data_IF_062816350238
#
_entry.id   IF_062816350238
#
_cell.length_a   1.000
_cell.length_b   1.000
_cell.length_c   1.000
_cell.angle_alpha   90.00
_cell.angle_beta   90.00
_cell.angle_gamma   90.00
#
_symmetry.space_group_name_H-M   'P 1'
#
loop_
_entity.id
_entity.type
_entity.pdbx_description
1 polymer ?
#
# COMPACT_ATOMS: atom_id res chain seq x y z
N UNK A 1 18.18 -2.11 -45.03
CA UNK A 1 17.28 -1.69 -43.81
C UNK A 1 17.40 -2.68 -42.54
N UNK A 2 17.57 -2.00 -41.60
CA UNK A 2 17.66 -3.16 -40.22
C UNK A 2 16.11 -3.03 -39.39
N UNK A 3 15.95 -4.18 -39.39
CA UNK A 3 14.58 -4.30 -38.85
C UNK A 3 14.61 -4.40 -37.15
N UNK A 4 13.94 -3.36 -36.76
CA UNK A 4 13.88 -2.87 -35.37
C UNK A 4 12.49 -3.65 -34.68
N UNK A 5 13.30 -4.94 -34.28
CA UNK A 5 12.57 -5.90 -33.23
C UNK A 5 11.46 -6.79 -34.22
N UNK A 6 10.91 -5.98 -35.59
CA UNK A 6 10.04 -6.78 -36.21
C UNK A 6 9.32 -5.75 -37.06
N UNK A 7 9.32 -4.72 -36.85
CA UNK A 7 8.86 -3.41 -37.77
C UNK A 7 9.40 -3.22 -38.87
N UNK A 8 8.17 -2.68 -39.90
CA UNK A 8 9.07 -2.11 -41.00
C UNK A 8 9.38 -0.89 -40.79
N UNK A 9 10.66 -0.34 -42.12
CA UNK A 9 11.10 0.79 -42.28
C UNK A 9 9.80 2.08 -41.55
N UNK A 10 8.89 1.78 -42.46
CA UNK A 10 8.02 2.47 -42.54
C UNK A 10 7.22 2.72 -41.35
N UNK A 11 7.59 2.13 -40.19
CA UNK A 11 6.27 1.88 -39.16
C UNK A 11 7.62 2.90 -37.93
N UNK A 12 9.21 2.13 -38.04
CA UNK A 12 9.83 3.05 -37.87
C UNK A 12 10.43 4.63 -38.18
N UNK A 13 9.59 4.95 -39.37
CA UNK A 13 9.86 6.49 -40.05
C UNK A 13 8.74 7.39 -39.40
N UNK A 14 7.70 6.21 -39.24
CA UNK A 14 6.41 7.18 -38.18
C UNK A 14 6.65 6.72 -36.75
N UNK A 15 7.46 6.30 -36.14
CA UNK A 15 7.74 6.09 -34.69
C UNK A 15 8.87 7.52 -34.15
N UNK A 16 10.02 7.94 -35.19
CA UNK A 16 10.48 9.01 -35.01
C UNK A 16 9.74 10.42 -35.55
N UNK A 17 8.88 10.09 -36.42
CA UNK A 17 7.67 11.40 -36.42
C UNK A 17 7.02 11.70 -35.36
N UNK A 18 6.54 10.65 -34.52
CA UNK A 18 5.85 10.47 -33.51
C UNK A 18 6.21 11.01 -32.28
N UNK A 19 7.80 10.56 -32.11
CA UNK A 19 9.10 11.37 -30.79
C UNK A 19 9.67 11.72 -31.41
N UNK A 20 10.14 13.08 -32.14
CA UNK A 20 10.93 13.99 -32.82
C UNK A 20 12.50 14.16 -31.83
N UNK A 21 11.99 14.05 -30.89
CA UNK A 21 12.69 14.56 -29.56
C UNK A 21 13.77 13.56 -28.95
N UNK A 22 13.10 12.46 -29.17
CA UNK A 22 13.56 10.93 -28.56
C UNK A 22 15.13 10.03 -29.26
N UNK A 23 15.93 10.14 -27.66
CA UNK A 23 17.14 9.41 -28.88
C UNK A 23 16.78 8.28 -29.42
N UNK A 24 17.62 7.55 -30.67
CA UNK A 24 17.13 6.64 -31.38
C UNK A 24 17.71 5.31 -30.55
N UNK A 25 18.28 5.06 -29.57
CA UNK A 25 18.54 4.83 -28.76
C UNK A 25 17.32 4.25 -27.45
N UNK A 26 16.72 4.96 -27.26
CA UNK A 26 15.54 5.39 -26.19
C UNK A 26 14.48 4.70 -27.11
N UNK A 27 14.42 5.04 -28.05
CA UNK A 27 13.40 4.74 -29.10
C UNK A 27 13.18 3.06 -29.36
N UNK A 28 14.52 2.29 -29.63
CA UNK A 28 15.01 1.33 -29.88
C UNK A 28 14.50 0.25 -28.76
N UNK A 29 14.67 0.84 -27.38
CA UNK A 29 14.53 -0.13 -26.13
C UNK A 29 12.74 0.06 -26.09
N UNK A 30 12.36 1.07 -26.53
CA UNK A 30 10.68 2.05 -26.16
C UNK A 30 10.05 0.36 -27.18
N UNK A 31 10.66 0.63 -28.38
CA UNK A 31 9.89 -0.76 -29.83
C UNK A 31 10.49 -2.33 -28.82
N UNK A 32 11.49 -2.64 -28.00
CA UNK A 32 11.59 -3.80 -27.71
C UNK A 32 10.89 -3.82 -26.48
N UNK A 33 10.81 -3.09 -25.69
CA UNK A 33 9.75 -2.97 -24.32
C UNK A 33 8.56 -3.51 -24.72
N UNK A 34 7.85 -2.77 -25.61
CA UNK A 34 6.35 -3.20 -26.27
C UNK A 34 6.17 -4.01 -27.24
N UNK A 35 7.37 -4.89 -27.81
CA UNK A 35 7.50 -6.22 -28.36
C UNK A 35 7.32 -7.38 -27.26
N UNK A 36 7.87 -7.17 -26.13
CA UNK A 36 8.43 -7.84 -24.87
C UNK A 36 6.94 -7.75 -24.23
N UNK A 37 6.30 -7.06 -24.17
CA UNK A 37 4.47 -6.99 -24.37
C UNK A 37 3.61 -7.12 -24.43
N UNK A 38 4.32 -7.49 -26.07
CA UNK A 38 3.21 -7.89 -27.42
C UNK A 38 2.13 -6.51 -27.71
N UNK A 39 2.47 -5.71 -26.96
CA UNK A 39 2.03 -4.34 -27.26
C UNK A 39 2.38 -3.92 -28.38
N UNK A 40 1.59 -2.85 -29.08
CA UNK A 40 1.48 -2.24 -30.62
C UNK A 40 2.49 -0.79 -29.99
N UNK A 41 3.74 -0.21 -30.57
CA UNK A 41 3.57 0.91 -29.92
C UNK A 41 3.52 2.23 -30.64
N UNK A 42 2.47 2.09 -32.02
CA UNK A 42 1.60 3.07 -32.52
C UNK A 42 0.43 3.15 -31.71
N UNK A 43 0.23 2.75 -31.10
CA UNK A 43 -1.35 2.71 -30.80
C UNK A 43 -1.24 3.34 -29.01
N UNK A 44 -2.61 3.95 -28.32
CA UNK A 44 -2.50 4.41 -26.98
C UNK A 44 -2.13 3.03 -26.13
N UNK A 45 -1.12 2.11 -26.22
CA UNK A 45 -1.48 1.24 -25.09
C UNK A 45 0.02 0.99 -24.50
N UNK A 46 1.07 2.16 -24.66
CA UNK A 46 2.28 2.16 -24.15
C UNK A 46 2.79 3.20 -25.17
N UNK A 47 3.75 4.45 -24.00
CA UNK A 47 3.89 5.57 -24.13
C UNK A 47 5.78 5.70 -24.03
N UNK A 48 6.33 6.70 -24.53
CA UNK A 48 7.41 6.99 -24.57
C UNK A 48 7.37 8.21 -24.20
N UNK A 49 7.49 8.67 -22.94
CA UNK A 49 7.38 10.01 -22.53
C UNK A 49 8.85 10.76 -21.99
N UNK A 50 8.72 12.28 -22.20
CA UNK A 50 9.72 13.08 -21.58
C UNK A 50 9.96 13.01 -20.39
N UNK A 51 10.55 13.07 -20.01
CA UNK A 51 10.17 13.79 -18.32
C UNK A 51 11.19 14.88 -17.88
N UNK A 52 10.92 16.04 -17.52
CA UNK A 52 12.08 17.38 -17.39
C UNK A 52 12.35 17.30 -15.87
N UNK A 53 12.99 17.40 -15.23
CA UNK A 53 13.63 17.39 -13.83
C UNK A 53 14.40 18.04 -13.72
N UNK A 54 14.15 19.36 -12.95
CA UNK A 54 14.81 20.36 -12.43
C UNK A 54 16.05 19.67 -11.43
N UNK A 55 17.08 19.84 -11.84
CA UNK A 55 18.14 19.33 -10.71
C UNK A 55 18.80 20.47 -10.25
N UNK A 56 18.73 20.65 -8.50
CA UNK A 56 18.86 21.74 -7.63
C UNK A 56 20.89 22.07 -7.71
N UNK A 57 21.36 21.16 -7.76
CA UNK A 57 22.95 21.12 -7.37
C UNK A 57 23.51 21.59 -9.20
N UNK A 58 22.70 21.06 -10.24
CA UNK A 58 23.60 21.91 -11.34
C UNK A 58 23.19 23.26 -12.36
N UNK A 59 21.92 23.60 -11.59
CA UNK A 59 20.73 24.26 -11.86
C UNK A 59 20.30 24.17 -13.14
N UNK A 60 19.85 22.94 -13.79
CA UNK A 60 19.34 22.87 -15.39
C UNK A 60 18.45 22.32 -14.93
N UNK A 61 17.53 21.96 -16.20
CA UNK A 61 16.95 21.44 -16.80
C UNK A 61 17.18 19.94 -17.38
N UNK A 62 17.06 18.84 -16.54
CA UNK A 62 16.96 17.65 -16.80
C UNK A 62 16.24 16.88 -17.87
N UNK A 63 16.40 16.05 -19.18
CA UNK A 63 15.69 15.22 -19.69
C UNK A 63 15.74 14.02 -19.86
N UNK A 64 15.01 13.22 -18.97
CA UNK A 64 14.99 11.71 -18.83
C UNK A 64 13.84 11.16 -19.65
N UNK A 65 14.05 10.15 -20.47
CA UNK A 65 12.91 9.01 -21.14
C UNK A 65 12.48 8.02 -20.51
N UNK A 66 11.20 7.90 -20.56
CA UNK A 66 10.06 7.15 -19.52
C UNK A 66 9.21 6.13 -20.30
N UNK A 67 9.37 4.79 -20.35
CA UNK A 67 8.45 3.68 -20.62
C UNK A 67 7.36 3.45 -19.64
N UNK A 68 5.69 4.42 -20.17
CA UNK A 68 5.03 4.34 -19.49
C UNK A 68 3.46 3.35 -20.43
N UNK A 69 2.82 2.56 -19.42
CA UNK A 69 2.11 1.43 -20.30
C UNK A 69 0.50 2.18 -19.91
N UNK A 70 -0.55 2.19 -20.31
CA UNK A 70 -1.79 2.62 -20.07
C UNK A 70 -2.35 1.65 -19.96
N UNK A 71 -4.03 1.73 -18.89
CA UNK A 71 -4.15 0.47 -18.63
C UNK A 71 -4.71 -0.07 -19.32
N UNK A 72 -5.09 0.56 -20.61
CA UNK A 72 -5.62 -0.43 -22.13
C UNK A 72 -4.27 -1.81 -22.72
N UNK A 73 -3.18 -0.49 -22.19
CA UNK A 73 -2.03 -2.10 -22.53
C UNK A 73 -1.99 -2.71 -21.36
N UNK A 74 -2.69 -3.01 -20.37
CA UNK A 74 -2.29 -3.57 -19.01
C UNK A 74 -3.28 -4.58 -19.69
N UNK A 75 -4.68 -3.90 -20.11
CA UNK A 75 -5.45 -5.33 -20.32
C UNK A 75 -5.33 -5.96 -21.49
N UNK A 76 -4.74 -5.46 -22.04
CA UNK A 76 -4.21 -6.25 -23.79
C UNK A 76 -3.35 -7.21 -23.64
N UNK A 77 -2.34 -7.09 -22.47
CA UNK A 77 -1.78 -7.91 -21.98
C UNK A 77 -2.17 -8.79 -21.37
N UNK A 78 -3.12 -8.83 -20.23
CA UNK A 78 -3.77 -9.57 -19.89
C UNK A 78 -4.94 -10.88 -20.64
N UNK A 79 -5.64 -9.90 -21.53
CA UNK A 79 -6.59 -10.76 -22.42
C UNK A 79 -5.52 -11.67 -23.36
N UNK A 80 -4.48 -11.18 -23.89
CA UNK A 80 -4.09 -12.56 -24.90
C UNK A 80 -3.55 -13.36 -24.05
N UNK A 81 -3.79 -13.46 -23.00
CA UNK A 81 -3.40 -14.34 -22.12
C UNK A 81 -4.37 -15.99 -22.43
N UNK A 82 -5.61 -15.64 -22.37
CA UNK A 82 -6.85 -16.26 -23.03
C UNK A 82 -7.05 -16.38 -21.28
N UNK A 83 -6.73 -15.99 -20.50
CA UNK A 83 -6.98 -16.43 -18.88
C UNK A 83 -7.48 -15.18 -18.20
N UNK A 84 -8.45 -13.66 -19.17
CA UNK A 84 -8.47 -12.73 -18.21
C UNK A 84 -10.34 -12.53 -19.05
N UNK A 85 -10.67 -11.98 -17.71
CA UNK A 85 -12.10 -11.15 -18.23
C UNK A 85 -12.18 -10.19 -17.45
N UNK A 86 -12.79 -9.08 -17.93
CA UNK A 86 -13.49 -7.93 -17.05
C UNK A 86 -14.09 -8.22 -15.57
N UNK A 87 -13.95 -7.92 -14.88
CA UNK A 87 -15.11 -8.45 -13.28
C UNK A 87 -15.52 -7.03 -13.35
N UNK A 88 -16.84 -7.34 -12.13
CA UNK A 88 -17.22 -6.26 -11.67
C UNK A 88 -17.16 -4.47 -11.97
N UNK A 89 -18.34 -4.00 -11.54
CA UNK A 89 -17.45 -2.07 -11.49
C UNK A 89 -17.13 -1.91 -10.64
N UNK A 90 -15.54 -0.72 -10.13
CA UNK A 90 -15.11 -0.79 -9.49
C UNK A 90 -16.21 0.34 -8.65
N UNK A 91 -15.82 -0.58 -7.20
CA UNK A 91 -16.38 0.37 -5.86
C UNK A 91 -15.95 1.74 -5.77
N UNK A 92 -16.04 2.69 -4.79
CA UNK A 92 -16.05 3.88 -4.80
C UNK A 92 -16.15 4.10 -3.41
N UNK A 93 -15.25 4.08 -2.45
CA UNK A 93 -15.43 4.67 -1.35
C UNK A 93 -15.44 6.57 -0.83
N UNK A 94 -16.03 7.30 0.05
CA UNK A 94 -15.97 7.99 0.00
C UNK A 94 -16.02 8.75 1.36
N UNK A 95 -15.63 9.57 1.83
CA UNK A 95 -15.80 10.14 3.49
C UNK A 95 -15.54 11.98 3.66
N UNK A 96 -16.76 12.16 3.51
CA UNK A 96 -17.07 14.06 3.54
C UNK A 96 -17.11 14.66 2.21
N UNK A 97 -17.89 13.62 1.46
CA UNK A 97 -17.87 14.56 0.03
C UNK A 97 -16.63 14.23 -1.13
N UNK A 98 -15.22 13.43 0.03
CA UNK A 98 -14.12 13.51 -0.80
C UNK A 98 -13.95 12.06 -0.81
N UNK A 99 -13.78 11.32 -2.02
CA UNK A 99 -13.07 10.05 -2.37
C UNK A 99 -12.09 9.72 -1.64
N UNK A 100 -12.25 8.94 -0.83
CA UNK A 100 -11.27 8.01 -0.15
C UNK A 100 -10.48 6.59 -0.60
N UNK A 101 -11.13 5.55 -1.06
CA UNK A 101 -10.05 4.96 -2.31
C UNK A 101 -11.04 4.21 -2.66
N UNK A 102 -10.60 3.39 -4.23
CA UNK A 102 -11.58 2.82 -5.19
C UNK A 102 -11.28 1.58 -5.25
N UNK A 103 -12.01 0.38 -5.33
CA UNK A 103 -11.91 -0.76 -5.43
C UNK A 103 -12.03 -1.00 -6.76
N UNK A 104 -11.19 -2.51 -7.56
CA UNK A 104 -11.60 -2.45 -8.84
C UNK A 104 -11.40 -4.39 -8.83
N UNK A 105 -11.47 -5.18 -10.05
CA UNK A 105 -12.43 -6.18 -10.11
C UNK A 105 -11.86 -6.62 -11.16
N UNK A 106 -11.04 -8.32 -11.44
CA UNK A 106 -10.71 -8.50 -12.65
C UNK A 106 -10.75 -10.26 -12.68
N UNK A 107 -11.52 -10.65 -13.69
CA UNK A 107 -11.04 -12.18 -13.32
C UNK A 107 -9.85 -12.74 -13.90
N UNK A 108 -9.28 -14.01 -13.49
CA UNK A 108 -8.61 -14.87 -13.88
C UNK A 108 -8.85 -16.56 -13.63
N UNK A 109 -8.54 -16.78 -14.75
CA UNK A 109 -8.44 -18.76 -15.09
C UNK A 109 -7.55 -19.16 -14.26
N UNK A 110 -7.49 -20.03 -13.62
CA UNK A 110 -6.66 -21.03 -13.54
C UNK A 110 -7.06 -22.19 -13.09
N UNK A 111 -6.55 -23.36 -14.33
CA UNK A 111 -6.98 -24.40 -14.34
C UNK A 111 -8.39 -24.26 -15.28
N UNK A 112 -9.84 -24.80 -14.57
CA UNK A 112 -11.47 -24.12 -15.60
C UNK A 112 -11.72 -23.46 -13.98
N UNK A 113 -11.70 -22.80 -13.55
CA UNK A 113 -12.24 -21.99 -12.46
C UNK A 113 -11.93 -20.79 -12.86
N UNK A 114 -12.46 -19.72 -12.94
CA UNK A 114 -12.43 -18.69 -13.16
C UNK A 114 -12.61 -17.71 -11.26
N UNK A 115 -11.58 -17.13 -10.99
CA UNK A 115 -11.40 -16.38 -9.70
C UNK A 115 -11.38 -14.47 -9.50
N UNK A 116 -12.27 -13.96 -8.53
CA UNK A 116 -12.22 -12.85 -8.99
C UNK A 116 -11.01 -12.02 -8.14
N UNK A 117 -10.27 -11.00 -9.10
CA UNK A 117 -8.68 -10.63 -8.35
C UNK A 117 -9.05 -9.31 -8.20
N UNK A 118 -9.13 -8.66 -6.83
CA UNK A 118 -9.49 -7.45 -6.64
C UNK A 118 -8.13 -6.33 -5.72
N UNK A 119 -8.09 -5.55 -6.01
CA UNK A 119 -7.45 -4.57 -5.25
C UNK A 119 -7.94 -3.06 -5.22
N UNK A 120 -7.20 -2.77 -4.40
CA UNK A 120 -7.37 -1.21 -3.43
C UNK A 120 -6.32 -0.02 -4.24
N UNK A 121 -6.77 1.28 -4.21
CA UNK A 121 -6.22 2.22 -4.53
C UNK A 121 -7.31 3.55 -3.60
N UNK A 122 -5.94 3.89 -2.55
CA UNK A 122 -6.10 4.64 -1.81
C UNK A 122 -5.52 6.54 -2.63
N UNK A 123 -6.95 7.68 -2.50
CA UNK A 123 -6.88 8.55 -2.72
C UNK A 123 -5.29 9.28 -2.58
N UNK A 124 -4.83 9.38 -1.50
CA UNK A 124 -3.65 9.94 -0.78
C UNK A 124 -2.68 9.36 -1.29
N UNK A 125 -2.71 8.33 -1.90
CA UNK A 125 -1.09 7.43 -2.74
C UNK A 125 -1.13 7.77 -4.21
N UNK A 126 -2.31 7.69 -4.79
CA UNK A 126 -2.11 7.85 -6.05
C UNK A 126 -2.56 8.94 -6.51
N UNK A 127 -3.39 10.37 -5.79
CA UNK A 127 -3.75 11.51 -6.44
C UNK A 127 -2.29 12.63 -6.93
N UNK A 128 -1.95 12.72 -8.28
CA UNK A 128 -0.81 13.43 -8.75
C UNK A 128 -1.56 14.93 -8.52
N UNK A 129 -0.64 15.41 -7.71
CA UNK A 129 -0.34 16.64 -7.46
C UNK A 129 0.62 17.74 -8.29
N UNK A 130 0.17 18.90 -8.10
CA UNK A 130 1.16 20.36 -8.75
C UNK A 130 1.93 20.57 -7.14
N UNK A 131 2.66 21.13 -7.78
CA UNK A 131 3.56 22.08 -6.82
C UNK A 131 2.67 22.70 -5.99
N UNK A 132 1.62 22.52 -5.66
CA UNK A 132 0.76 23.71 -4.88
C UNK A 132 -0.30 23.17 -3.92
N UNK A 133 -0.23 21.31 -3.87
CA UNK A 133 -1.12 20.24 -4.11
C UNK A 133 -2.00 20.13 -4.41
N UNK A 134 -1.98 20.62 -5.67
CA UNK A 134 -3.40 20.55 -5.87
C UNK A 134 -3.72 19.54 -6.85
N UNK A 135 -4.66 19.22 -7.33
CA UNK A 135 -4.77 17.27 -8.10
C UNK A 135 -4.38 18.02 -9.21
N UNK A 136 -4.06 17.21 -10.65
CA UNK A 136 -3.46 17.64 -11.74
C UNK A 136 -4.99 17.87 -12.42
N UNK A 137 -5.10 18.31 -13.82
CA UNK A 137 -6.39 18.60 -14.45
C UNK A 137 -7.02 17.36 -14.61
N UNK A 138 -6.32 16.48 -15.00
CA UNK A 138 -7.35 14.97 -14.83
C UNK A 138 -8.03 14.54 -13.67
N UNK A 139 -7.66 14.47 -12.89
CA UNK A 139 -7.85 14.12 -11.34
C UNK A 139 -8.95 15.34 -10.67
N UNK A 140 -8.96 16.78 -11.06
CA UNK A 140 -10.09 17.15 -11.07
C UNK A 140 -11.21 17.12 -11.69
N UNK A 141 -10.95 16.53 -13.08
CA UNK A 141 -12.08 16.51 -14.12
C UNK A 141 -12.86 15.44 -13.79
N UNK A 142 -12.30 14.21 -13.63
CA UNK A 142 -12.45 12.88 -13.20
C UNK A 142 -12.17 11.65 -12.13
N UNK A 143 -12.05 12.13 -11.12
CA UNK A 143 -11.88 11.59 -10.03
C UNK A 143 -11.85 10.43 -9.57
N UNK A 144 -12.93 9.65 -9.94
CA UNK A 144 -13.39 8.03 -9.71
C UNK A 144 -12.88 7.74 -10.87
N UNK A 145 -12.75 7.86 -11.69
CA UNK A 145 -12.38 7.00 -13.13
C UNK A 145 -10.56 6.98 -13.36
N UNK A 146 -10.12 8.34 -12.43
CA UNK A 146 -8.43 7.99 -12.25
C UNK A 146 -8.02 6.85 -11.61
N UNK A 147 -8.85 7.23 -10.29
CA UNK A 147 -8.47 6.25 -9.23
C UNK A 147 -9.10 5.00 -9.32
N UNK A 148 -10.27 4.58 -9.85
CA UNK A 148 -10.52 3.04 -10.58
C UNK A 148 -9.60 2.44 -11.47
N UNK A 149 -8.90 2.88 -12.57
CA UNK A 149 -7.83 2.62 -13.05
C UNK A 149 -6.86 2.50 -12.24
N UNK A 150 -5.68 3.17 -11.37
CA UNK A 150 -5.16 2.90 -10.39
C UNK A 150 -5.24 1.83 -9.95
N UNK A 151 -6.64 1.25 -8.93
CA UNK A 151 -6.94 0.19 -8.80
C UNK A 151 -7.04 -1.51 -9.57
N UNK A 152 -7.27 -0.99 -10.75
CA UNK A 152 -7.68 -1.67 -12.02
C UNK A 152 -6.30 -2.09 -11.99
N UNK A 153 -5.42 -1.34 -12.49
CA UNK A 153 -3.85 -1.64 -12.74
C UNK A 153 -3.19 -2.51 -11.55
N UNK A 154 -3.65 -2.54 -10.65
CA UNK A 154 -3.35 -3.48 -9.44
C UNK A 154 -3.92 -4.45 -9.41
N UNK A 155 -5.13 -4.72 -9.79
CA UNK A 155 -5.65 -5.80 -9.70
C UNK A 155 -4.67 -6.58 -10.91
N UNK A 156 -5.02 -6.25 -11.71
CA UNK A 156 -4.07 -6.85 -13.45
C UNK A 156 -3.04 -7.20 -12.89
N UNK A 157 -2.15 -6.49 -12.13
CA UNK A 157 -0.59 -6.74 -11.43
C UNK A 157 -1.20 -7.97 -10.64
N UNK A 158 -1.45 -8.12 -9.82
CA UNK A 158 -1.57 -9.36 -8.90
C UNK A 158 -2.72 -10.62 -9.73
N UNK A 159 -3.20 -10.30 -10.53
CA UNK A 159 -3.64 -11.76 -11.27
C UNK A 159 -2.36 -11.87 -12.26
N UNK A 160 -1.90 -11.34 -13.06
CA UNK A 160 -0.76 -11.20 -14.31
C UNK A 160 0.35 -10.67 -13.74
N UNK A 161 1.19 -11.63 -12.89
CA UNK A 161 2.35 -10.61 -12.48
C UNK A 161 3.61 -10.96 -13.12
N UNK A 162 3.44 -12.24 -14.38
CA UNK A 162 4.55 -12.75 -15.15
C UNK A 162 4.64 -11.82 -16.21
N UNK A 163 3.17 -11.53 -16.70
CA UNK A 163 3.16 -10.84 -18.16
C UNK A 163 3.58 -9.44 -18.04
N UNK A 164 2.85 -9.22 -16.62
CA UNK A 164 3.32 -7.57 -16.54
C UNK A 164 4.12 -6.98 -16.14
N UNK A 165 5.48 -8.22 -15.52
CA UNK A 165 6.40 -7.62 -15.00
C UNK A 165 7.55 -6.74 -15.83
N UNK A 166 7.96 -6.24 -14.81
CA UNK A 166 8.80 -4.95 -15.65
C UNK A 166 8.36 -4.12 -16.62
N UNK A 167 6.99 -3.84 -16.97
CA UNK A 167 5.96 -2.69 -17.26
C UNK A 167 5.85 -2.14 -16.59
N UNK A 168 5.69 -0.78 -16.25
CA UNK A 168 4.87 0.13 -15.43
C UNK A 168 3.83 0.93 -15.95
N UNK A 169 2.70 1.30 -15.02
CA UNK A 169 1.58 2.47 -15.46
C UNK A 169 2.55 3.65 -14.92
N UNK A 170 1.37 4.86 -15.54
CA UNK A 170 2.22 6.04 -15.12
C UNK A 170 2.17 6.13 -13.47
N UNK A 171 0.82 6.06 -12.81
CA UNK A 171 0.87 6.25 -11.82
C UNK A 171 1.82 5.67 -10.80
N UNK A 172 2.36 4.21 -11.06
CA UNK A 172 3.21 3.70 -10.67
C UNK A 172 4.42 4.22 -10.64
N UNK A 173 5.14 4.81 -12.08
CA UNK A 173 6.30 5.35 -11.81
C UNK A 173 6.47 6.49 -11.11
N UNK A 174 5.39 7.54 -10.81
CA UNK A 174 5.11 8.33 -10.25
C UNK A 174 5.48 8.09 -8.53
N UNK A 175 5.06 7.11 -8.10
CA UNK A 175 5.61 6.56 -6.93
C UNK A 175 6.52 6.11 -6.76
N UNK A 176 7.57 6.04 -7.64
CA UNK A 176 8.55 5.28 -7.54
C UNK A 176 9.64 6.31 -7.88
N UNK A 177 8.92 7.69 -8.69
CA UNK A 177 9.63 8.74 -8.72
C UNK A 177 9.82 9.38 -7.48
N UNK A 178 8.66 9.65 -6.44
CA UNK A 178 8.84 10.09 -5.27
C UNK A 178 10.00 8.94 -4.05
N UNK A 179 9.63 8.24 -4.09
CA UNK A 179 10.47 7.07 -3.44
C UNK A 179 11.87 7.50 -3.43
N UNK A 180 12.29 7.52 -5.18
CA UNK A 180 13.67 7.77 -5.81
C UNK A 180 14.25 8.82 -5.26
N UNK A 181 13.12 10.32 -4.30
CA UNK A 181 13.53 11.51 -3.58
C UNK A 181 14.29 10.57 -2.35
N UNK A 182 13.84 9.78 -1.42
CA UNK A 182 14.58 9.40 -0.78
C UNK A 182 16.05 8.62 -0.44
N UNK A 183 15.86 7.82 -1.62
CA UNK A 183 17.30 7.24 -1.68
C UNK A 183 18.42 7.49 -3.01
N UNK A 184 19.04 8.88 -2.67
CA UNK A 184 19.94 9.62 -3.24
C UNK A 184 21.24 8.34 -2.59
N UNK A 185 21.77 7.45 -3.50
CA UNK A 185 22.56 6.73 -3.38
C UNK A 185 23.86 7.56 -3.19
N UNK A 186 24.94 7.32 -2.37
CA UNK A 186 26.40 7.86 -1.96
C UNK A 186 26.93 7.90 -3.79
N UNK A 187 27.94 9.09 -4.22
CA UNK A 187 28.67 9.09 -4.53
C UNK A 187 29.76 8.27 -3.79
N UNK A 188 30.57 7.26 -4.85
CA UNK A 188 32.08 6.78 -4.14
C UNK A 188 33.17 7.84 -4.34
N UNK A 189 33.66 8.15 -3.34
CA UNK A 189 35.19 8.90 -3.81
C UNK A 189 35.90 8.63 -4.55
N UNK A 190 36.35 9.60 -5.76
CA UNK A 190 37.52 9.70 -6.94
C UNK A 190 37.78 11.31 -6.75
N UNK A 191 39.24 11.21 -6.33
CA UNK A 191 39.69 12.53 -5.92
C UNK A 191 39.83 13.97 -6.94
N UNK A 192 39.81 15.18 -6.75
CA UNK A 192 40.24 16.50 -7.30
C UNK A 192 41.63 16.27 -8.00
N UNK A 193 42.29 17.65 -8.81
CA UNK A 193 41.71 18.64 -8.86
C UNK A 193 41.79 18.88 -10.67
N UNK A 194 41.52 20.42 -10.72
CA UNK A 194 41.01 21.85 -10.31
C UNK A 194 40.16 22.86 -11.32
N UNK A 195 39.83 23.97 -11.31
CA UNK A 195 40.40 25.07 -10.86
C UNK A 195 39.06 26.00 -10.44
N UNK A 196 39.53 27.39 -9.82
CA UNK A 196 38.41 27.97 -9.79
C UNK A 196 38.36 29.72 -9.94
N UNK A 197 36.81 29.93 -9.83
CA UNK A 197 37.10 32.02 -10.01
C UNK A 197 36.05 32.37 -9.07
N UNK A 198 36.19 33.30 -8.11
CA UNK A 198 35.12 33.59 -7.68
C UNK A 198 34.37 35.18 -8.30
N UNK A 199 32.88 35.52 -7.70
CA UNK A 199 32.07 36.35 -8.98
C UNK A 199 32.63 37.91 -8.41
N UNK A 200 31.68 39.03 -9.00
CA UNK A 200 31.32 40.38 -8.82
C UNK A 200 30.38 40.89 -8.95
N UNK A 201 29.32 41.78 -7.80
CA UNK A 201 27.95 42.07 -7.85
C UNK A 201 27.81 43.69 -8.04
N UNK A 202 26.55 43.47 -8.73
CA UNK A 202 25.80 44.76 -8.93
C UNK A 202 24.48 44.74 -8.40
N UNK A 203 23.90 44.54 -7.21
CA UNK A 203 23.26 46.17 -6.72
C UNK A 203 21.67 46.03 -7.00
N UNK A 204 21.04 47.06 -6.36
CA UNK A 204 19.31 47.13 -5.84
C UNK A 204 18.34 48.72 -6.55
N UNK A 205 17.52 48.17 -6.38
CA UNK A 205 16.31 49.17 -6.34
C UNK A 205 16.17 50.38 -7.24
N UNK A 206 14.97 50.79 -7.67
CA UNK A 206 13.69 51.24 -6.65
C UNK A 206 12.56 50.90 -7.24
N UNK A 207 11.53 51.36 -6.46
CA UNK A 207 10.13 50.90 -6.92
C UNK A 207 9.03 51.82 -7.24
N UNK A 208 8.12 52.14 -7.57
CA UNK A 208 6.98 53.08 -7.77
C UNK A 208 5.68 52.60 -6.91
N UNK A 209 4.72 53.68 -6.75
CA UNK A 209 3.67 53.22 -5.92
C UNK A 209 2.26 53.56 -6.27
N UNK A 210 1.55 52.57 -5.46
CA UNK A 210 -0.07 53.05 -4.84
C UNK A 210 -1.17 53.45 -5.84
N UNK A 211 -2.41 53.80 -5.46
CA UNK A 211 -3.09 53.20 -4.22
C UNK A 211 -4.23 52.56 -4.35
N UNK A 212 -4.87 52.68 -3.15
CA UNK A 212 -6.55 52.60 -2.98
C UNK A 212 -7.38 53.46 -2.34
N UNK A 213 -8.78 53.17 -1.46
CA UNK A 213 -9.25 53.64 -0.97
C UNK A 213 -9.62 52.68 0.69
N UNK A 214 -10.09 53.30 1.26
CA UNK A 214 -9.84 52.64 2.83
C UNK A 214 -11.34 53.14 3.83
N UNK A 215 -11.97 52.22 4.32
CA UNK A 215 -12.71 52.41 5.63
C UNK A 215 -12.30 51.89 7.09
N UNK A 216 -12.87 52.64 7.97
CA UNK A 216 -12.40 52.57 9.66
C UNK A 216 -13.38 51.06 9.87
N UNK A 217 -12.96 50.47 10.95
CA UNK A 217 -11.86 50.63 11.82
C UNK A 217 -11.81 49.84 13.39
N UNK A 218 -11.40 50.65 14.58
CA UNK A 218 -12.00 50.06 16.10
C UNK A 218 -11.01 49.09 16.68
N UNK A 219 -10.35 49.24 17.96
CA UNK A 219 -9.84 47.93 18.60
C UNK A 219 -10.52 47.15 19.70
N UNK A 220 -9.79 45.82 19.71
CA UNK A 220 -10.10 45.47 21.41
C UNK A 220 -9.10 44.63 21.90
N UNK A 221 -8.76 44.73 23.12
CA UNK A 221 -7.75 44.10 23.80
C UNK A 221 -7.82 42.84 24.45
N UNK A 222 -7.31 41.61 24.36
CA UNK A 222 -7.31 40.41 24.32
C UNK A 222 -7.19 40.46 26.11
N UNK A 223 -7.70 39.92 26.95
CA UNK A 223 -7.95 39.06 28.21
C UNK A 223 -8.13 37.56 27.97
N UNK A 224 -7.91 36.60 29.22
CA UNK A 224 -7.44 35.40 29.30
C UNK A 224 -8.06 34.06 28.76
N UNK A 225 -7.48 33.32 28.64
CA UNK A 225 -8.28 32.08 28.55
C UNK A 225 -8.32 31.32 29.68
N UNK A 226 -10.18 31.19 29.68
CA UNK A 226 -9.88 29.59 30.75
C UNK A 226 -10.37 28.38 30.37
N UNK A 227 -10.18 27.39 31.15
CA UNK A 227 -9.90 26.14 30.68
C UNK A 227 -11.11 25.41 31.16
N UNK A 228 -12.25 25.89 30.36
CA UNK A 228 -13.19 24.78 30.26
C UNK A 228 -12.82 23.24 29.81
N UNK A 229 -13.48 22.34 30.26
CA UNK A 229 -13.53 21.32 30.28
C UNK A 229 -14.37 20.43 29.51
N UNK A 230 -14.40 19.71 28.14
CA UNK A 230 -15.13 19.20 27.28
C UNK A 230 -16.03 18.39 27.44
N UNK A 231 -17.47 18.81 27.33
CA UNK A 231 -18.13 18.02 27.75
C UNK A 231 -18.38 16.81 26.64
N UNK A 232 -18.85 15.61 26.99
CA UNK A 232 -18.70 14.44 26.57
C UNK A 232 -19.48 14.34 25.20
N UNK A 233 -18.88 14.64 23.60
CA UNK A 233 -19.52 14.41 22.55
C UNK A 233 -20.70 13.29 22.26
N UNK A 234 -21.60 14.24 21.84
CA UNK A 234 -23.03 13.13 21.76
C UNK A 234 -22.88 11.72 20.88
N UNK A 235 -23.51 10.64 21.48
CA UNK A 235 -23.52 9.75 20.51
C UNK A 235 -24.11 9.73 19.33
N UNK A 236 -23.63 9.07 18.20
CA UNK A 236 -23.32 9.56 17.13
C UNK A 236 -24.13 7.92 16.39
N UNK A 237 -25.28 8.32 15.14
CA UNK A 237 -25.59 7.25 14.56
C UNK A 237 -24.88 6.42 14.21
N UNK A 238 -24.66 4.60 14.02
CA UNK A 238 -23.55 4.24 13.39
C UNK A 238 -24.59 3.01 13.01
N UNK A 239 -24.40 2.82 11.71
CA UNK A 239 -24.57 1.69 10.46
C UNK A 239 -23.03 0.84 10.80
N UNK A 240 -22.76 -0.71 10.46
CA UNK A 240 -21.77 -0.94 10.11
C UNK A 240 -21.51 -2.67 10.00
N UNK A 241 -20.54 -3.05 9.54
CA UNK A 241 -20.54 -4.41 9.51
C UNK A 241 -19.23 -4.45 10.67
N UNK A 242 -19.30 -5.70 11.36
CA UNK A 242 -18.08 -6.33 12.49
C UNK A 242 -18.21 -8.01 12.52
N UNK A 243 -16.86 -8.24 13.18
CA UNK A 243 -16.67 -9.59 13.53
C UNK A 243 -16.64 -9.50 15.06
N UNK A 244 -17.11 -10.44 15.69
CA UNK A 244 -16.95 -10.39 17.13
C UNK A 244 -15.83 -11.17 17.09
N UNK A 245 -15.15 -10.33 18.05
CA UNK A 245 -13.47 -10.85 18.67
C UNK A 245 -13.52 -11.67 19.96
N UNK A 246 -14.59 -11.59 20.61
CA UNK A 246 -13.92 -12.52 22.04
C UNK A 246 -15.58 -12.50 21.71
N UNK A 247 -16.02 -13.84 22.70
CA UNK A 247 -17.03 -14.38 23.70
C UNK A 247 -17.72 -13.16 24.52
N UNK A 248 -19.03 -12.75 25.01
CA UNK A 248 -19.74 -11.91 25.65
C UNK A 248 -19.42 -12.16 26.91
N UNK A 249 -18.83 -10.59 27.49
CA UNK A 249 -18.83 -10.83 29.17
C UNK A 249 -20.23 -9.85 29.94
N UNK A 250 -20.49 -10.38 31.08
CA UNK A 250 -21.86 -9.90 31.71
C UNK A 250 -20.49 -9.12 32.72
N UNK A 251 -20.91 -7.49 32.73
CA UNK A 251 -20.10 -6.44 33.76
C UNK A 251 -21.70 -5.67 34.39
N UNK A 252 -21.37 -5.30 35.15
CA UNK A 252 -22.09 -4.45 36.05
C UNK A 252 -22.57 -3.23 35.70
N UNK A 253 -23.11 -3.12 34.56
CA UNK A 253 -23.83 -2.11 33.42
C UNK A 253 -24.52 -3.07 32.40
N UNK A 254 -24.76 -4.22 32.15
CA UNK A 254 -24.89 -5.22 31.20
C UNK A 254 -23.60 -6.38 30.41
N UNK A 255 -24.31 -6.98 29.46
CA UNK A 255 -23.59 -7.58 28.33
C UNK A 255 -22.53 -6.43 27.34
N UNK A 256 -21.34 -6.97 27.71
CA UNK A 256 -20.63 -6.14 26.66
C UNK A 256 -19.49 -7.40 26.03
N UNK A 257 -19.37 -7.47 24.66
CA UNK A 257 -18.86 -7.68 23.91
C UNK A 257 -17.73 -6.88 22.74
N UNK A 258 -16.26 -7.49 22.59
CA UNK A 258 -15.58 -6.82 21.79
C UNK A 258 -15.75 -7.35 20.12
N UNK A 259 -15.50 -6.65 19.38
CA UNK A 259 -15.62 -6.52 18.12
C UNK A 259 -14.38 -5.74 17.06
N UNK A 260 -14.32 -6.46 16.16
CA UNK A 260 -13.78 -4.88 14.93
C UNK A 260 -14.66 -4.75 13.74
N UNK A 261 -14.49 -3.06 13.61
CA UNK A 261 -15.65 -2.75 12.35
C UNK A 261 -14.56 -3.15 11.07
N UNK A 262 -15.05 -3.81 10.19
CA UNK A 262 -14.77 -4.78 9.28
C UNK A 262 -14.62 -3.58 8.16
N UNK A 263 -14.77 -2.64 7.97
CA UNK A 263 -14.66 -1.57 7.21
C UNK A 263 -13.30 -0.73 7.24
N UNK A 264 -13.15 -0.72 8.34
CA UNK A 264 -11.88 0.42 9.35
C UNK A 264 -11.25 0.04 10.05
N UNK A 265 -11.30 -1.65 10.58
CA UNK A 265 -10.56 -2.24 11.16
C UNK A 265 -10.30 -1.90 12.80
N UNK A 266 -10.95 -1.38 13.33
CA UNK A 266 -10.83 -0.34 14.32
C UNK A 266 -11.99 -1.48 15.66
N UNK A 267 -10.84 -1.44 16.62
CA UNK A 267 -11.52 -1.87 17.84
C UNK A 267 -12.92 -1.69 18.52
N UNK A 268 -13.82 -1.90 18.73
CA UNK A 268 -15.29 -1.52 18.99
C UNK A 268 -15.45 -2.72 20.90
N UNK A 269 -16.26 -2.13 21.46
CA UNK A 269 -17.11 -2.74 22.38
C UNK A 269 -18.26 -2.27 22.45
N UNK A 270 -19.24 -3.61 22.44
CA UNK A 270 -20.73 -3.65 21.51
C UNK A 270 -21.10 -3.85 22.57
N UNK A 271 -22.66 -3.17 23.45
CA UNK A 271 -23.04 -3.25 24.54
C UNK A 271 -24.84 -3.07 23.99
N UNK A 272 -25.43 -4.08 25.11
CA UNK A 272 -26.98 -3.99 24.42
C UNK A 272 -27.52 -6.15 24.43
N UNK A 273 -28.19 -6.02 23.30
CA UNK A 273 -28.60 -7.57 23.58
C UNK A 273 -27.56 -8.60 22.68
N UNK A 274 -26.31 -8.23 23.39
CA UNK A 274 -25.25 -8.99 23.03
C UNK A 274 -24.97 -10.31 23.31
N UNK A 275 -25.65 -10.77 24.21
CA UNK A 275 -25.49 -12.11 25.54
C UNK A 275 -25.57 -13.57 24.20
N UNK A 276 -26.25 -13.56 23.16
CA UNK A 276 -25.70 -14.44 21.97
C UNK A 276 -25.22 -14.69 21.28
N UNK A 277 -24.37 -13.59 20.90
CA UNK A 277 -23.29 -13.53 20.27
C UNK A 277 -22.05 -14.48 20.53
N UNK A 278 -21.51 -15.10 19.24
CA UNK A 278 -20.39 -15.86 19.15
C UNK A 278 -18.38 -15.71 18.80
N UNK A 279 -17.94 -15.61 18.94
CA UNK A 279 -16.59 -15.58 18.36
C UNK A 279 -16.26 -15.95 16.69
N UNK A 280 -15.89 -14.78 16.35
CA UNK A 280 -16.03 -15.02 14.52
C UNK A 280 -17.31 -14.30 13.96
N UNK A 281 -18.37 -14.87 14.53
CA UNK A 281 -19.22 -14.47 14.09
C UNK A 281 -19.39 -12.87 13.19
N UNK A 282 -20.02 -12.57 11.78
CA UNK A 282 -20.13 -11.50 10.91
C UNK A 282 -21.51 -10.77 11.32
N UNK A 283 -21.53 -9.84 11.62
CA UNK A 283 -22.68 -9.27 11.92
C UNK A 283 -22.69 -7.77 11.56
N UNK A 284 -24.36 -7.37 10.54
CA UNK A 284 -24.92 -5.78 10.42
C UNK A 284 -25.15 -5.52 11.41
N UNK A 285 -24.79 -4.16 12.12
CA UNK A 285 -25.19 -3.93 13.44
C UNK A 285 -25.91 -2.02 13.17
N UNK A 286 -26.97 -1.91 13.51
CA UNK A 286 -27.57 -0.55 13.70
C UNK A 286 -27.30 -0.04 15.36
N UNK A 287 -27.19 1.33 15.76
CA UNK A 287 -27.23 1.52 16.75
C UNK A 287 -26.57 2.32 16.98
N UNK A 288 -25.83 3.35 18.27
CA UNK A 288 -25.15 4.35 18.64
C UNK A 288 -23.97 4.46 19.04
N UNK A 289 -23.47 4.88 18.32
CA UNK A 289 -21.56 5.10 19.01
C UNK A 289 -21.04 6.21 19.83
N UNK A 290 -20.12 6.15 20.81
CA UNK A 290 -19.93 6.96 21.42
C UNK A 290 -18.44 6.94 21.88
N UNK A 291 -17.29 8.08 21.52
CA UNK A 291 -16.04 8.00 22.00
C UNK A 291 -15.84 7.72 23.48
N UNK A 292 -15.40 6.72 24.00
CA UNK A 292 -14.93 7.01 25.42
C UNK A 292 -13.74 6.82 26.12
N UNK A 293 -12.93 7.37 27.15
CA UNK A 293 -12.17 7.11 27.75
C UNK A 293 -11.06 5.77 27.34
N UNK A 294 -12.37 4.71 27.17
CA UNK A 294 -11.66 3.16 27.32
C UNK A 294 -11.96 2.60 25.30
N UNK A 295 -12.07 4.00 24.71
CA UNK A 295 -12.35 2.87 23.35
C UNK A 295 -13.69 3.26 22.51
N UNK A 296 -13.89 3.27 21.41
CA UNK A 296 -15.02 3.03 21.02
C UNK A 296 -15.96 2.48 21.19
N UNK A 297 -17.01 2.81 22.11
CA UNK A 297 -18.18 1.90 22.26
C UNK A 297 -19.35 1.99 21.04
N UNK A 298 -20.47 0.86 21.18
CA UNK A 298 -21.43 0.34 19.92
C UNK A 298 -22.39 0.28 21.01
N UNK A 299 -23.92 1.21 21.67
CA UNK A 299 -24.72 0.34 21.80
C UNK A 299 -25.42 0.03 20.49
N UNK A 300 -25.83 -1.58 20.51
CA UNK A 300 -26.38 -2.02 19.59
C UNK A 300 -28.10 -1.83 20.07
N UNK A 301 -28.49 -1.53 18.82
CA UNK A 301 -30.27 -1.20 19.19
C UNK A 301 -30.78 -2.54 18.06
N UNK A 302 -29.96 -2.63 17.17
CA UNK A 302 -30.92 -4.08 16.09
C UNK A 302 -29.45 -4.54 15.48
N UNK A 303 -29.40 -5.75 15.26
CA UNK A 303 -28.64 -6.84 14.17
C UNK A 303 -29.08 -7.40 13.87
N UNK A 304 -28.07 -8.11 12.54
CA UNK A 304 -28.65 -8.92 11.63
C UNK A 304 -27.43 -9.80 11.61
N UNK A 305 -27.22 -11.33 11.88
CA UNK A 305 -26.24 -12.11 11.31
C UNK A 305 -25.57 -12.31 9.87
N UNK A 306 -25.03 -12.08 9.51
CA UNK A 306 -24.65 -11.92 8.03
C UNK A 306 -23.83 -13.35 7.74
N UNK A 307 -23.12 -13.96 8.68
CA UNK A 307 -22.69 -16.07 8.43
C UNK A 307 -22.02 -15.74 9.63
N UNK A 308 -22.69 -17.35 9.86
CA UNK A 308 -21.83 -17.73 11.30
C UNK A 308 -20.73 -17.88 10.33
N UNK A 309 -19.32 -17.72 10.83
CA UNK A 309 -17.76 -18.52 10.35
C UNK A 309 -17.83 -19.94 11.06
N UNK A 310 -18.30 -20.72 10.42
CA UNK A 310 -18.38 -22.56 10.32
C UNK A 310 -16.75 -22.12 10.36
N UNK A 311 -15.66 -22.80 11.10
CA UNK A 311 -14.24 -22.84 11.79
C UNK A 311 -13.63 -22.92 10.19
N UNK A 312 -12.34 -22.39 9.81
CA UNK A 312 -11.77 -22.03 8.57
C UNK A 312 -11.68 -24.05 8.57
N UNK A 313 -11.78 -24.15 7.34
CA UNK A 313 -11.23 -26.09 6.77
C UNK A 313 -9.52 -25.94 6.74
N UNK A 314 -9.27 -26.23 8.24
CA UNK A 314 -7.61 -26.18 8.24
C UNK A 314 -6.88 -26.01 7.05
N UNK A 315 -5.89 -24.46 7.09
CA UNK A 315 -5.20 -23.96 6.07
C UNK A 315 -4.25 -25.24 5.61
N UNK A 316 -3.50 -24.78 4.59
CA UNK A 316 -3.59 -26.03 3.44
C UNK A 316 -1.82 -26.17 3.61
N UNK A 317 -1.75 -27.93 4.12
CA UNK A 317 -0.58 -28.16 4.10
C UNK A 317 0.81 -27.26 4.33
N UNK A 318 1.01 -26.94 5.07
CA UNK A 318 2.56 -26.59 5.34
C UNK A 318 3.21 -27.91 6.22
N UNK A 319 4.74 -27.64 5.20
CA UNK A 319 5.40 -29.02 5.81
C UNK A 319 5.52 -28.79 7.32
N UNK A 320 5.45 -29.17 8.45
CA UNK A 320 5.87 -29.50 9.31
C UNK A 320 7.63 -30.09 9.53
N UNK A 321 8.60 -29.29 9.33
CA UNK A 321 9.69 -29.56 9.30
C UNK A 321 10.62 -29.51 10.29
N UNK A 322 11.09 -30.76 11.12
CA UNK A 322 12.35 -31.10 12.50
C UNK A 322 13.49 -30.49 12.09
N UNK A 323 13.58 -29.05 12.53
CA UNK A 323 14.88 -27.77 11.87
C UNK A 323 15.81 -28.22 13.03
N UNK A 324 17.14 -28.65 12.82
CA UNK A 324 18.32 -28.73 13.28
C UNK A 324 19.01 -27.06 12.93
N UNK A 325 19.30 -26.24 14.42
CA UNK A 325 19.50 -25.08 14.61
C UNK A 325 21.00 -24.63 15.75
N UNK A 326 22.13 -24.45 15.65
CA UNK A 326 22.56 -23.52 16.08
C UNK A 326 22.16 -22.51 16.98
N UNK A 327 21.82 -22.31 18.83
CA UNK A 327 21.35 -20.65 19.05
C UNK A 327 22.66 -19.58 18.63
N UNK A 328 22.48 -18.58 18.41
CA UNK A 328 23.36 -17.42 18.48
C UNK A 328 22.73 -16.32 19.24
N UNK A 329 21.98 -16.08 19.90
CA UNK A 329 21.24 -15.17 21.04
C UNK A 329 20.39 -15.44 22.20
N UNK A 330 21.01 -14.86 23.35
CA UNK A 330 19.62 -14.82 24.21
C UNK A 330 18.31 -14.90 23.57
N UNK A 331 17.30 -15.76 24.52
CA UNK A 331 15.79 -15.20 24.44
C UNK A 331 15.64 -13.65 24.69
N UNK A 332 14.93 -13.54 23.67
CA UNK A 332 14.10 -12.05 23.64
C UNK A 332 12.65 -11.66 23.17
N UNK A 333 11.79 -11.50 24.22
CA UNK A 333 10.25 -11.42 24.51
C UNK A 333 9.77 -10.54 23.23
N UNK A 334 8.40 -9.90 22.82
CA UNK A 334 7.82 -9.26 22.05
C UNK A 334 6.72 -9.19 21.82
N UNK A 335 6.13 -8.84 20.72
CA UNK A 335 4.82 -8.97 20.46
C UNK A 335 4.50 -9.22 19.05
N UNK A 336 3.81 -9.65 17.94
CA UNK A 336 3.75 -10.22 16.89
C UNK A 336 2.13 -9.73 15.73
N UNK A 337 1.80 -9.13 15.12
CA UNK A 337 0.59 -8.97 14.55
C UNK A 337 0.97 -10.41 13.38
N UNK A 338 -0.38 -11.13 13.70
CA UNK A 338 -0.62 -12.33 12.85
C UNK A 338 -1.78 -12.09 12.34
N UNK A 339 -1.88 -11.38 11.15
CA UNK A 339 -3.45 -11.22 10.15
C UNK A 339 -4.34 -10.44 11.30
N UNK A 340 -4.20 -9.56 12.28
CA UNK A 340 -4.96 -8.45 12.65
C UNK A 340 -4.80 -9.21 14.37
N UNK A 341 -4.43 -10.33 14.83
CA UNK A 341 -4.04 -10.89 16.09
C UNK A 341 -2.51 -10.34 16.49
N UNK A 342 -2.84 -9.71 17.43
CA UNK A 342 -1.14 -9.17 18.37
C UNK A 342 -0.87 -10.39 18.85
N UNK A 343 -0.36 -11.35 18.96
CA UNK A 343 0.55 -12.00 19.92
C UNK A 343 1.84 -12.20 20.38
N UNK A 344 2.18 -12.60 22.07
CA UNK A 344 3.03 -12.74 22.29
C UNK A 344 4.04 -13.40 21.59
N UNK A 345 5.10 -13.18 21.03
CA UNK A 345 6.68 -14.50 20.79
C UNK A 345 7.78 -14.12 21.67
N UNK A 346 8.68 -15.52 21.59
CA UNK A 346 9.73 -15.46 22.02
C UNK A 346 10.38 -15.78 20.83
N UNK A 347 11.80 -14.79 20.77
CA UNK A 347 12.66 -15.38 19.76
C UNK A 347 14.27 -15.49 19.78
N UNK A 348 15.08 -15.85 19.28
CA UNK A 348 16.35 -15.82 19.21
C UNK A 348 16.48 -16.23 17.73
N UNK A 349 17.86 -15.36 17.27
CA UNK A 349 18.41 -15.65 15.72
C UNK A 349 19.34 -16.49 16.42
N UNK A 350 19.57 -17.67 15.12
CA UNK A 350 20.03 -18.93 15.30
C UNK A 350 20.70 -19.28 13.90
N UNK A 351 21.83 -20.13 13.79
CA UNK A 351 22.51 -20.76 12.71
C UNK A 351 21.61 -22.28 12.15
N UNK A 352 21.42 -21.99 10.92
CA UNK A 352 20.92 -23.76 10.42
C UNK A 352 22.74 -24.61 10.14
N UNK A 353 22.00 -26.12 9.91
CA UNK A 353 23.48 -26.82 9.80
C UNK A 353 24.56 -26.40 8.46
N UNK A 354 23.30 -25.62 7.54
CA UNK A 354 24.73 -25.43 6.39
C UNK A 354 24.33 -23.92 6.19
N UNK A 355 24.33 -23.51 7.28
CA UNK A 355 25.23 -21.82 7.73
C UNK A 355 24.08 -20.66 7.48
N UNK A 356 22.81 -21.01 6.94
CA UNK A 356 21.87 -19.64 7.09
C UNK A 356 22.01 -18.87 8.03
N UNK A 357 21.52 -18.14 8.19
CA UNK A 357 20.92 -17.09 9.59
C UNK A 357 19.59 -16.88 9.47
N UNK A 358 19.04 -17.63 10.32
CA UNK A 358 17.92 -17.96 10.64
C UNK A 358 17.06 -17.50 11.90
N UNK A 359 15.67 -16.80 12.20
CA UNK A 359 15.20 -16.51 13.25
C UNK A 359 14.27 -17.44 13.92
N UNK A 360 14.56 -18.17 14.97
CA UNK A 360 13.39 -19.07 15.73
C UNK A 360 12.39 -18.13 16.70
N UNK A 361 11.05 -18.27 16.15
CA UNK A 361 10.17 -17.58 16.62
C UNK A 361 8.93 -18.35 17.68
N UNK A 362 9.16 -18.83 19.05
CA UNK A 362 8.16 -19.69 19.94
C UNK A 362 6.54 -18.73 19.68
N UNK A 363 5.45 -19.33 19.82
CA UNK A 363 4.45 -19.01 19.60
C UNK A 363 3.16 -19.58 20.03
N UNK A 364 2.09 -19.01 20.93
CA UNK A 364 1.19 -20.18 21.54
C UNK A 364 1.83 -21.13 22.40
N UNK A 365 1.98 -22.69 22.12
CA UNK A 365 2.33 -23.41 22.43
C UNK A 365 4.11 -23.84 22.62
N UNK A 366 4.61 -23.07 21.72
CA UNK A 366 6.10 -22.72 21.69
C UNK A 366 6.79 -21.49 22.38
N UNK A 367 6.19 -20.76 23.34
CA UNK A 367 7.08 -19.50 23.85
C UNK A 367 7.87 -20.44 24.70
N UNK A 368 7.57 -20.82 25.98
CA UNK A 368 8.56 -21.44 26.88
C UNK A 368 9.80 -22.05 26.55
N UNK A 369 9.41 -23.12 25.60
CA UNK A 369 10.25 -23.67 24.74
C UNK A 369 11.32 -23.26 24.19
N UNK A 370 10.91 -21.70 23.41
CA UNK A 370 12.77 -20.89 22.96
C UNK A 370 12.56 -19.84 23.88
N UNK A 371 11.86 -19.60 24.92
CA UNK A 371 12.49 -18.70 26.36
C UNK A 371 13.53 -19.83 26.96
N UNK A 372 13.50 -20.92 26.40
CA UNK A 372 14.36 -21.59 27.35
C UNK A 372 15.80 -22.14 26.86
N UNK A 373 15.92 -21.76 25.70
CA UNK A 373 17.03 -21.71 24.96
C UNK A 373 18.25 -20.67 25.60
N UNK A 374 19.28 -21.39 25.10
CA UNK A 374 20.85 -20.85 25.73
C UNK A 374 21.43 -20.42 24.51
N UNK A 375 22.44 -19.55 24.55
CA UNK A 375 23.44 -19.20 23.45
C UNK A 375 24.00 -20.18 23.13
N UNK A 376 24.59 -20.59 21.98
CA UNK A 376 25.92 -21.37 22.10
C UNK A 376 25.19 -23.17 21.60
N UNK A 377 23.48 -23.05 22.38
CA UNK A 377 22.91 -24.79 22.17
C UNK A 377 22.47 -25.04 20.98
N UNK A 378 22.46 -26.00 20.55
CA UNK A 378 22.04 -26.97 19.38
C UNK A 378 21.12 -27.99 19.49
N UNK A 379 19.94 -27.32 18.84
CA UNK A 379 18.27 -27.29 19.30
C UNK A 379 17.61 -28.06 17.65
N UNK A 380 16.79 -29.17 18.21
CA UNK A 380 16.38 -30.00 16.87
C UNK A 380 14.69 -29.49 17.16
N UNK A 381 14.29 -29.38 16.30
CA UNK A 381 12.84 -28.35 16.78
C UNK A 381 11.43 -28.66 15.73
N UNK A 382 10.51 -28.71 16.02
CA UNK A 382 9.73 -28.92 14.73
C UNK A 382 9.00 -27.59 14.52
N UNK A 383 9.26 -27.26 13.55
CA UNK A 383 8.92 -26.05 13.10
C UNK A 383 8.66 -25.78 11.63
N UNK A 384 7.62 -24.80 11.45
CA UNK A 384 6.96 -23.95 10.24
C UNK A 384 7.76 -22.97 9.75
N UNK A 385 8.33 -23.31 8.57
CA UNK A 385 9.28 -22.15 7.90
C UNK A 385 8.51 -21.59 7.43
N UNK A 386 8.78 -19.49 7.31
CA UNK A 386 8.10 -19.00 6.28
C UNK A 386 9.01 -17.75 6.32
N UNK A 387 9.06 -17.26 4.91
CA UNK A 387 9.93 -16.04 4.64
C UNK A 387 8.80 -14.84 4.44
N UNK A 388 9.63 -14.02 5.59
CA UNK A 388 9.12 -12.74 6.13
C UNK A 388 10.46 -11.65 6.32
N UNK A 389 10.00 -10.54 5.47
CA UNK A 389 10.93 -9.18 5.54
C UNK A 389 12.22 -9.41 4.52
N UNK A 390 12.75 -10.46 3.54
CA UNK A 390 13.88 -11.07 3.27
C UNK A 390 15.03 -12.11 4.46
N UNK A 391 14.03 -12.33 5.48
CA UNK A 391 14.63 -13.50 6.43
C UNK A 391 13.77 -15.07 6.87
N UNK A 392 14.34 -15.82 6.73
CA UNK A 392 13.78 -16.94 6.78
C UNK A 392 13.70 -17.30 8.65
N UNK A 393 12.15 -17.26 9.13
CA UNK A 393 11.65 -17.48 10.28
C UNK A 393 11.03 -18.73 10.45
N UNK A 394 11.64 -19.70 11.67
CA UNK A 394 11.33 -21.01 11.90
C UNK A 394 10.19 -20.60 12.94
N UNK A 395 9.03 -21.24 12.69
CA UNK A 395 8.05 -20.81 13.75
C UNK A 395 7.93 -22.19 14.48
N UNK A 396 8.05 -22.13 15.70
CA UNK A 396 7.54 -23.28 16.87
C UNK A 396 6.23 -22.91 17.80
N UNK A 397 5.38 -23.40 17.25
CA UNK A 397 3.99 -23.43 17.20
C UNK A 397 3.25 -24.75 18.57
N UNK A 398 4.19 -25.41 19.17
CA UNK A 398 3.90 -26.00 19.94
C UNK A 398 5.48 -26.49 21.21
N UNK A 399 5.66 -27.07 21.95
CA UNK A 399 6.61 -27.43 22.90
C UNK A 399 7.06 -28.64 22.19
N UNK A 400 8.30 -29.02 22.64
CA UNK A 400 9.63 -29.81 21.93
C UNK A 400 9.63 -30.98 22.76
#
# INVERSE_FOLDING_TARGET
MEKWFGLASEQVDLLKKLYPAAPEEQLRLFVYQAKRAGLDPLTNQIHLLERKRWNKETAQWESSWSIQTGIDGFRAVADRTGLYAPGRAPEIAERGDKIFSAVAYVMKRVGDRWFEVSAVAYWNEYVQTNSKEQPLRMWQKMPRNQLSKCAEALALRKAFPAELSGIYTDDEMQQADAESVLHVRQPVDVAEPVVASEPAPVQEAPAQESPGPASSGADTVPEPSEKTAKEPEPPEPYEGQVIIAAAPEKKSRGWEVQAFDVLTDTGLTLVGPVETLQEGQVLRINGLRAKTKSGTRVKVEEFEIISETKPEPAAQTAQELTAKVTVKSAPKRGKKDFGGTLREIVWVYARTNDGRQVVVAGVDGGLETVAGFQDGQEVEIPARMVEENGKTVLYVDRAA
#
